data_IF_303208053875
#
_entry.id   IF_303208053875
#
_cell.length_a   1.000
_cell.length_b   1.000
_cell.length_c   1.000
_cell.angle_alpha   90.00
_cell.angle_beta   90.00
_cell.angle_gamma   90.00
#
_symmetry.space_group_name_H-M   'P 1'
#
loop_
_entity.id
_entity.type
_entity.pdbx_description
1 polymer ?
#
# COMPACT_ATOMS: atom_id res chain seq x y z
N UNK A 1 7.09 -85.11 -52.36
CA UNK A 1 6.20 -83.73 -52.55
C UNK A 1 6.01 -82.64 -51.14
N UNK A 2 6.07 -83.47 -49.86
CA UNK A 2 6.62 -82.77 -49.06
C UNK A 2 7.74 -81.61 -48.53
N UNK A 3 8.18 -81.79 -48.98
CA UNK A 3 10.22 -80.65 -48.47
C UNK A 3 9.57 -79.52 -49.26
N UNK A 4 8.89 -79.38 -50.34
CA UNK A 4 8.85 -77.95 -51.54
C UNK A 4 7.91 -77.05 -50.90
N UNK A 5 6.84 -77.74 -50.19
CA UNK A 5 6.06 -76.64 -49.35
C UNK A 5 6.77 -76.39 -48.44
N UNK A 6 7.19 -77.00 -47.42
CA UNK A 6 8.09 -76.44 -46.10
C UNK A 6 9.21 -75.12 -46.36
N UNK A 7 9.48 -75.51 -47.46
CA UNK A 7 10.75 -74.98 -48.31
C UNK A 7 9.96 -73.24 -48.71
N UNK A 8 8.76 -73.62 -49.38
CA UNK A 8 8.50 -71.94 -49.41
C UNK A 8 7.35 -71.45 -48.33
N UNK A 9 6.96 -72.25 -47.35
CA UNK A 9 6.68 -71.32 -45.90
C UNK A 9 8.21 -71.02 -45.25
N UNK A 10 9.31 -71.45 -45.30
CA UNK A 10 10.39 -70.56 -44.63
C UNK A 10 10.86 -69.51 -44.95
N UNK A 11 10.68 -69.48 -46.97
CA UNK A 11 10.87 -68.29 -47.41
C UNK A 11 10.02 -67.28 -47.27
N UNK A 12 8.96 -67.97 -46.90
CA UNK A 12 7.71 -66.89 -46.68
C UNK A 12 7.78 -66.17 -45.09
N UNK A 13 8.68 -66.82 -44.20
CA UNK A 13 8.80 -66.32 -43.16
C UNK A 13 10.97 -65.45 -43.31
N UNK A 14 11.23 -66.22 -43.72
CA UNK A 14 12.61 -65.32 -43.67
C UNK A 14 12.76 -64.43 -44.64
N UNK A 15 11.63 -63.83 -45.99
CA UNK A 15 11.15 -62.60 -46.72
C UNK A 15 10.09 -61.91 -45.92
N UNK A 16 10.31 -61.40 -44.87
CA UNK A 16 8.57 -61.16 -44.32
C UNK A 16 8.02 -59.94 -44.91
N UNK A 17 7.18 -61.08 -45.59
CA UNK A 17 6.25 -60.71 -46.79
C UNK A 17 5.09 -60.40 -45.73
N UNK A 18 4.66 -58.98 -45.28
CA UNK A 18 3.78 -58.49 -44.50
C UNK A 18 2.41 -58.95 -44.64
N UNK A 19 2.12 -59.10 -45.65
CA UNK A 19 0.68 -59.03 -46.61
C UNK A 19 0.80 -60.83 -47.11
N UNK A 20 0.10 -61.64 -46.80
CA UNK A 20 -0.52 -62.73 -47.17
C UNK A 20 -0.55 -62.64 -49.05
N UNK A 21 -0.05 -62.72 -50.15
CA UNK A 21 -0.11 -62.62 -51.35
C UNK A 21 -1.56 -63.28 -52.26
N UNK A 22 -1.83 -64.49 -51.60
CA UNK A 22 -2.94 -65.26 -51.92
C UNK A 22 -4.04 -64.95 -51.64
N UNK A 23 -4.32 -63.69 -50.45
CA UNK A 23 -5.17 -63.44 -49.40
C UNK A 23 -5.27 -61.59 -50.22
N UNK A 24 -4.54 -61.19 -50.46
CA UNK A 24 -4.35 -60.19 -51.64
C UNK A 24 -4.91 -59.94 -53.19
N UNK A 25 -4.57 -61.07 -53.71
CA UNK A 25 -4.84 -61.66 -55.42
C UNK A 25 -6.79 -61.75 -55.13
N UNK A 26 -6.88 -62.46 -54.34
CA UNK A 26 -8.21 -62.72 -54.07
C UNK A 26 -9.07 -61.44 -54.10
N UNK A 27 -8.54 -60.23 -52.92
CA UNK A 27 -9.42 -59.45 -52.40
C UNK A 27 -9.32 -58.92 -53.80
N UNK A 28 -8.41 -58.16 -54.51
CA UNK A 28 -8.12 -57.82 -56.01
C UNK A 28 -9.02 -57.81 -57.13
N UNK A 29 -9.23 -59.37 -57.40
CA UNK A 29 -9.83 -59.53 -58.26
C UNK A 29 -11.62 -59.95 -57.70
N UNK A 30 -11.66 -60.21 -56.52
CA UNK A 30 -13.46 -59.65 -56.27
C UNK A 30 -13.33 -58.16 -56.61
N UNK A 31 -12.61 -57.21 -56.33
CA UNK A 31 -13.16 -55.88 -56.72
C UNK A 31 -13.49 -55.34 -55.08
N UNK A 32 -13.59 -55.89 -54.38
CA UNK A 32 -13.67 -55.16 -53.07
C UNK A 32 -12.80 -54.15 -52.16
N UNK A 33 -12.83 -53.15 -52.85
CA UNK A 33 -12.02 -51.95 -52.51
C UNK A 33 -12.10 -51.77 -50.89
N UNK A 34 -13.39 -51.77 -49.95
CA UNK A 34 -13.28 -51.65 -48.19
C UNK A 34 -12.81 -52.73 -47.88
N UNK A 35 -12.69 -53.89 -48.10
CA UNK A 35 -12.04 -55.26 -47.73
C UNK A 35 -10.53 -55.22 -47.77
N UNK A 36 -9.98 -54.68 -48.81
CA UNK A 36 -9.03 -55.11 -49.22
C UNK A 36 -8.17 -53.48 -48.39
N UNK A 37 -8.77 -52.59 -48.26
CA UNK A 37 -8.29 -51.07 -48.01
C UNK A 37 -8.13 -51.83 -46.32
N UNK A 38 -8.98 -52.34 -45.31
CA UNK A 38 -9.38 -52.76 -44.32
C UNK A 38 -7.94 -53.76 -44.26
N UNK A 39 -7.48 -54.91 -44.72
CA UNK A 39 -6.73 -55.52 -45.24
C UNK A 39 -5.05 -55.27 -44.84
N UNK A 40 -5.17 -54.03 -45.71
CA UNK A 40 -4.19 -53.25 -46.02
C UNK A 40 -3.63 -52.69 -44.58
N UNK A 41 -4.95 -51.70 -44.18
CA UNK A 41 -4.78 -51.28 -42.87
C UNK A 41 -4.05 -51.76 -41.43
N UNK A 42 -4.63 -52.95 -41.78
CA UNK A 42 -4.53 -53.84 -40.18
C UNK A 42 -3.24 -54.86 -40.14
N UNK A 43 -2.56 -54.85 -41.27
CA UNK A 43 -1.23 -55.52 -41.44
C UNK A 43 0.17 -54.33 -41.36
N UNK A 44 -0.59 -53.03 -40.99
CA UNK A 44 0.45 -51.71 -40.38
C UNK A 44 0.92 -51.81 -39.01
N UNK A 45 1.99 -51.68 -38.82
CA UNK A 45 2.54 -52.46 -37.32
C UNK A 45 3.37 -51.14 -36.98
N UNK A 46 3.41 -51.14 -35.21
CA UNK A 46 3.71 -50.10 -34.92
C UNK A 46 5.56 -48.94 -35.33
N UNK A 47 6.08 -50.34 -35.72
CA UNK A 47 7.69 -50.21 -36.47
C UNK A 47 7.50 -49.54 -37.62
N UNK A 48 6.12 -49.72 -38.12
CA UNK A 48 6.05 -48.96 -39.76
C UNK A 48 5.80 -47.29 -39.58
N UNK A 49 5.10 -46.99 -38.97
CA UNK A 49 4.68 -45.71 -38.04
C UNK A 49 5.78 -44.77 -38.73
N UNK A 50 7.14 -44.52 -38.30
CA UNK A 50 8.11 -43.84 -38.60
C UNK A 50 7.81 -43.78 -39.99
N UNK A 51 7.83 -44.70 -41.29
CA UNK A 51 7.50 -44.56 -43.09
C UNK A 51 6.09 -43.98 -42.96
N UNK A 52 4.98 -44.51 -42.44
CA UNK A 52 3.89 -43.90 -42.55
C UNK A 52 3.79 -42.14 -42.30
N UNK A 53 4.37 -42.02 -41.30
CA UNK A 53 4.67 -40.57 -40.76
C UNK A 53 5.36 -39.55 -41.92
N UNK A 54 6.48 -39.92 -42.94
CA UNK A 54 7.56 -39.70 -43.51
C UNK A 54 6.59 -39.62 -45.14
N UNK A 55 6.10 -40.42 -45.48
CA UNK A 55 5.71 -41.12 -46.60
C UNK A 55 3.81 -40.33 -47.03
N UNK A 56 3.50 -39.96 -45.63
CA UNK A 56 1.94 -39.84 -45.79
C UNK A 56 1.72 -38.17 -45.47
N UNK A 57 1.59 -37.12 -45.91
CA UNK A 57 1.61 -35.76 -45.41
C UNK A 57 0.44 -35.64 -44.61
N UNK A 58 -0.39 -35.90 -44.92
CA UNK A 58 -2.04 -36.00 -44.06
C UNK A 58 -2.28 -36.33 -42.65
N UNK A 59 -1.46 -37.49 -42.88
CA UNK A 59 -1.45 -38.34 -41.23
C UNK A 59 -0.49 -37.86 -40.42
N UNK A 60 0.72 -37.41 -41.46
CA UNK A 60 1.57 -36.29 -40.14
C UNK A 60 0.79 -35.58 -39.62
N UNK A 61 0.38 -34.50 -40.47
CA UNK A 61 -0.35 -33.04 -39.94
C UNK A 61 -1.32 -33.52 -38.82
N UNK A 62 -2.07 -34.51 -39.26
CA UNK A 62 -2.94 -34.97 -37.73
C UNK A 62 -2.23 -35.38 -36.59
N UNK A 63 -1.90 -36.54 -36.77
CA UNK A 63 -0.82 -36.73 -35.67
C UNK A 63 -0.28 -35.14 -34.88
N UNK A 64 0.78 -34.78 -35.65
CA UNK A 64 0.99 -33.37 -35.17
C UNK A 64 -0.02 -32.73 -34.86
N UNK A 65 -1.11 -32.56 -34.89
CA UNK A 65 -2.34 -31.63 -34.72
C UNK A 65 -2.82 -31.73 -32.93
N UNK A 66 -3.10 -33.76 -33.29
CA UNK A 66 -3.34 -34.07 -31.92
C UNK A 66 -2.43 -34.09 -31.00
N UNK A 67 -1.06 -34.07 -31.25
CA UNK A 67 -0.04 -34.17 -30.39
C UNK A 67 -0.19 -32.31 -29.69
N UNK A 68 -0.28 -31.33 -30.54
CA UNK A 68 -0.20 -29.75 -29.94
C UNK A 68 -1.64 -29.92 -29.44
N UNK A 69 -2.90 -30.62 -29.65
CA UNK A 69 -3.86 -30.11 -29.08
C UNK A 69 -3.44 -30.71 -27.16
N UNK A 70 -2.84 -31.96 -26.72
CA UNK A 70 -2.86 -32.74 -26.11
C UNK A 70 -1.57 -32.15 -25.41
N UNK A 71 -1.16 -31.25 -26.17
CA UNK A 71 0.46 -31.05 -24.90
C UNK A 71 -0.06 -29.25 -24.46
N UNK A 72 -1.20 -28.58 -25.40
CA UNK A 72 -1.73 -27.51 -25.18
C UNK A 72 -3.09 -27.93 -23.90
N UNK A 73 -3.60 -29.24 -23.55
CA UNK A 73 -4.24 -29.29 -22.64
C UNK A 73 -3.84 -29.94 -21.72
N UNK A 74 -2.44 -30.65 -21.50
CA UNK A 74 -1.92 -30.76 -20.35
C UNK A 74 -1.15 -29.56 -20.17
N UNK A 75 -0.79 -28.83 -20.60
CA UNK A 75 0.08 -27.11 -20.38
C UNK A 75 -1.12 -26.35 -19.63
N UNK A 76 -2.33 -26.50 -20.15
CA UNK A 76 -3.25 -25.55 -19.30
C UNK A 76 -3.55 -26.31 -18.24
N UNK A 77 -3.76 -27.47 -17.88
CA UNK A 77 -4.24 -28.62 -16.84
C UNK A 77 -3.05 -28.24 -15.51
N UNK A 78 -1.56 -28.47 -16.56
CA UNK A 78 -0.44 -28.08 -15.37
C UNK A 78 -0.60 -26.27 -14.88
N UNK A 79 -1.12 -25.72 -15.96
CA UNK A 79 -0.79 -24.23 -15.52
C UNK A 79 -2.00 -24.01 -14.28
N UNK A 80 -3.09 -24.47 -14.34
CA UNK A 80 -4.40 -24.17 -13.47
C UNK A 80 -3.86 -25.23 -12.46
N UNK A 81 -3.11 -26.30 -12.08
CA UNK A 81 -2.89 -26.60 -11.10
C UNK A 81 -1.61 -26.34 -10.18
N UNK A 82 -0.76 -25.73 -11.10
CA UNK A 82 0.40 -25.52 -10.16
C UNK A 82 1.21 -24.10 -10.16
N UNK A 83 0.22 -23.38 -11.32
CA UNK A 83 0.85 -21.67 -11.19
C UNK A 83 0.29 -20.46 -10.09
N UNK A 84 -1.14 -20.95 -9.41
CA UNK A 84 -1.42 -20.40 -8.40
C UNK A 84 -0.57 -20.91 -7.40
N UNK A 85 -0.04 -21.94 -7.04
CA UNK A 85 0.55 -22.34 -5.59
C UNK A 85 2.34 -21.98 -6.11
N UNK A 86 2.49 -21.69 -7.30
CA UNK A 86 4.20 -21.41 -7.81
C UNK A 86 4.11 -19.66 -7.55
N UNK A 87 3.10 -18.97 -7.86
CA UNK A 87 2.93 -17.44 -7.71
C UNK A 87 3.22 -17.41 -6.21
N UNK A 88 2.08 -18.12 -5.44
CA UNK A 88 1.68 -17.29 -4.49
C UNK A 88 2.90 -17.86 -3.38
N UNK A 89 3.72 -18.77 -3.82
CA UNK A 89 4.91 -19.35 -3.05
C UNK A 89 6.09 -17.65 -3.39
N UNK A 90 5.69 -17.74 -4.47
CA UNK A 90 7.17 -16.55 -4.55
C UNK A 90 6.93 -14.98 -4.67
N UNK A 91 5.53 -14.79 -4.78
CA UNK A 91 5.24 -13.73 -4.14
C UNK A 91 5.27 -13.53 -2.51
N UNK A 92 5.07 -14.61 -1.93
CA UNK A 92 5.43 -14.92 -0.24
C UNK A 92 6.71 -14.81 0.08
N UNK A 93 7.44 -15.19 -0.40
CA UNK A 93 9.40 -14.98 -0.57
C UNK A 93 9.74 -13.55 -0.99
N UNK A 94 8.95 -13.50 -1.95
CA UNK A 94 9.88 -12.07 -2.22
C UNK A 94 8.42 -10.51 -1.53
N UNK A 95 7.37 -10.84 -1.14
CA UNK A 95 6.66 -9.95 0.13
C UNK A 95 6.22 -10.54 1.03
N UNK A 96 6.93 -10.83 2.03
CA UNK A 96 6.18 -11.64 3.26
C UNK A 96 5.19 -10.60 3.86
N UNK A 97 4.18 -10.49 3.03
CA UNK A 97 3.01 -9.16 3.25
C UNK A 97 1.53 -9.84 3.85
N UNK A 98 1.79 -9.60 4.91
CA UNK A 98 0.77 -10.43 5.74
C UNK A 98 -0.57 -11.49 5.51
N UNK A 99 -0.35 -12.54 6.74
CA UNK A 99 -1.39 -13.49 6.54
C UNK A 99 -2.67 -12.38 7.55
N UNK A 100 -3.73 -13.21 7.59
CA UNK A 100 -5.23 -12.44 8.07
C UNK A 100 -4.47 -11.68 9.38
N UNK A 101 -3.52 -12.57 10.36
CA UNK A 101 -3.68 -12.64 11.75
C UNK A 101 -2.31 -11.44 11.61
N UNK A 102 -1.40 -11.29 10.62
CA UNK A 102 -0.51 -10.15 10.92
C UNK A 102 -1.63 -8.49 10.13
N UNK A 103 -2.32 -9.18 9.09
CA UNK A 103 -3.04 -7.57 8.96
C UNK A 103 -4.11 -7.12 10.96
N UNK A 104 -4.46 -8.48 11.08
CA UNK A 104 -5.05 -7.92 12.30
C UNK A 104 -4.01 -7.42 13.20
N UNK A 105 -2.52 -7.58 13.36
CA UNK A 105 -1.76 -6.99 14.42
C UNK A 105 -1.52 -5.33 13.59
N UNK A 106 -1.47 -5.59 12.36
CA UNK A 106 -1.02 -4.28 11.60
C UNK A 106 -2.23 -3.20 12.26
N UNK A 107 -3.99 -3.71 12.11
CA UNK A 107 -4.61 -3.02 12.41
C UNK A 107 -4.83 -2.45 14.15
N UNK A 108 -4.45 -3.31 14.75
CA UNK A 108 -4.32 -3.50 16.23
C UNK A 108 -3.06 -2.24 16.86
N UNK A 109 -1.72 -2.29 16.16
CA UNK A 109 -0.65 -1.56 15.64
C UNK A 109 -0.99 -0.05 15.64
N UNK A 110 -1.67 -0.08 14.29
CA UNK A 110 -2.15 1.52 14.18
C UNK A 110 -3.57 2.14 15.30
N UNK A 111 -4.17 0.94 15.36
CA UNK A 111 -5.18 1.51 16.60
C UNK A 111 -4.24 2.37 18.20
N UNK A 112 -3.22 1.20 18.58
CA UNK A 112 -2.51 1.41 19.56
C UNK A 112 -1.81 2.89 19.01
N UNK A 113 -0.86 2.92 17.87
CA UNK A 113 -0.09 4.60 17.48
C UNK A 113 -1.11 5.07 17.75
N UNK A 114 -2.49 5.27 17.20
CA UNK A 114 -3.59 6.29 16.81
C UNK A 114 -4.00 6.83 18.48
N UNK A 115 -3.98 5.55 18.89
CA UNK A 115 -4.75 6.23 20.81
C UNK A 115 -3.52 6.72 21.42
N UNK A 116 -2.18 6.38 21.23
CA UNK A 116 -1.21 6.97 21.98
C UNK A 116 -0.91 8.47 21.26
N UNK A 117 -0.86 8.75 20.10
CA UNK A 117 -1.00 10.07 19.35
C UNK A 117 -2.30 11.03 19.98
N UNK A 118 -3.24 10.22 20.16
CA UNK A 118 -4.27 11.66 20.65
C UNK A 118 -4.09 11.50 22.47
N UNK A 119 -4.11 10.36 22.89
CA UNK A 119 -3.44 10.62 24.84
C UNK A 119 -2.27 11.47 24.58
N UNK A 120 -1.33 11.27 24.10
CA UNK A 120 -0.04 12.54 24.08
C UNK A 120 -0.62 14.02 23.56
N UNK A 121 -1.71 13.97 22.44
CA UNK A 121 -2.41 15.36 22.28
C UNK A 121 -2.99 15.67 23.63
N UNK A 122 -3.92 15.12 23.76
CA UNK A 122 -4.73 15.29 25.00
C UNK A 122 -3.87 16.00 26.46
N UNK A 123 -2.94 15.01 26.41
CA UNK A 123 -1.64 15.48 27.83
C UNK A 123 -1.15 17.02 27.16
N UNK A 124 -0.75 16.61 25.81
CA UNK A 124 -0.31 18.33 25.45
C UNK A 124 -1.05 19.66 25.63
N UNK A 125 -2.39 19.16 25.54
CA UNK A 125 -3.38 20.25 25.66
C UNK A 125 -3.63 20.54 27.26
N UNK A 126 -3.82 19.79 28.05
CA UNK A 126 -4.01 19.90 29.10
C UNK A 126 -2.88 20.88 29.90
N UNK A 127 -1.88 20.47 29.68
CA UNK A 127 -0.72 20.80 29.96
C UNK A 127 -0.58 22.55 29.54
N UNK A 128 -1.08 23.10 28.56
CA UNK A 128 -0.81 24.16 27.16
C UNK A 128 -2.46 24.93 28.36
N UNK A 129 -3.32 24.10 28.39
CA UNK A 129 -4.37 24.86 28.99
C UNK A 129 -3.96 25.58 30.47
N UNK A 130 -3.66 24.37 31.69
CA UNK A 130 -2.78 25.21 32.65
C UNK A 130 -1.99 26.21 32.48
N UNK A 131 -0.84 26.07 31.57
CA UNK A 131 0.17 27.11 31.42
C UNK A 131 -0.68 28.34 30.94
N UNK A 132 -1.90 28.45 30.34
CA UNK A 132 -2.31 29.34 30.10
C UNK A 132 -3.47 30.22 30.95
N UNK A 133 -3.90 29.22 31.91
CA UNK A 133 -4.35 29.85 33.09
C UNK A 133 -3.26 30.71 33.90
N UNK A 134 -2.23 30.11 34.07
CA UNK A 134 -1.41 30.35 35.34
C UNK A 134 -0.74 31.69 35.08
N UNK A 135 -0.74 31.98 33.30
CA UNK A 135 -0.09 33.01 32.61
C UNK A 135 -1.11 34.14 32.71
N UNK A 136 -2.73 34.07 32.68
CA UNK A 136 -3.34 34.58 32.68
C UNK A 136 -3.83 34.83 31.61
N UNK A 137 -4.07 34.09 30.72
CA UNK A 137 -3.88 34.37 29.16
C UNK A 137 -6.12 33.89 28.90
N UNK A 138 -6.37 35.41 28.13
CA UNK A 138 -8.05 35.35 28.24
C UNK A 138 -8.42 33.16 27.89
N UNK A 139 -9.58 33.15 28.39
CA UNK A 139 -10.32 32.11 28.78
C UNK A 139 -11.11 31.63 27.05
N UNK A 140 -11.15 32.40 26.38
CA UNK A 140 -11.76 32.74 24.99
C UNK A 140 -10.40 32.73 23.84
N UNK A 141 -9.73 32.61 24.37
CA UNK A 141 -8.22 32.65 23.32
C UNK A 141 -7.62 31.18 23.85
N UNK A 142 -7.63 30.88 25.34
CA UNK A 142 -7.23 29.37 25.57
C UNK A 142 -8.29 28.18 24.64
N UNK A 143 -9.46 28.32 24.70
CA UNK A 143 -10.33 27.43 24.39
C UNK A 143 -10.29 27.04 22.57
N UNK A 144 -10.03 28.48 21.75
CA UNK A 144 -10.43 28.62 20.62
C UNK A 144 -8.90 28.12 20.06
N UNK A 145 -8.00 28.10 20.58
CA UNK A 145 -6.63 28.14 19.68
C UNK A 145 -5.70 27.73 20.23
N UNK A 146 -5.26 27.19 21.74
CA UNK A 146 -4.63 26.18 21.77
C UNK A 146 -4.46 24.80 21.13
N UNK A 147 -5.41 24.07 20.71
CA UNK A 147 -5.32 23.02 19.65
C UNK A 147 -4.07 23.57 18.39
N UNK A 148 -4.04 24.63 17.90
CA UNK A 148 -3.46 25.43 16.84
C UNK A 148 -2.23 25.79 17.02
N UNK A 149 -2.17 25.58 18.37
CA UNK A 149 -0.61 26.05 19.44
C UNK A 149 0.26 25.22 19.67
N UNK A 150 -0.06 24.07 19.67
CA UNK A 150 0.50 22.83 20.11
C UNK A 150 1.36 22.29 19.37
N UNK A 151 2.97 22.22 19.73
CA UNK A 151 3.65 21.86 18.66
C UNK A 151 4.21 20.33 19.09
N UNK A 152 4.94 19.90 18.45
CA UNK A 152 5.62 18.73 18.41
C UNK A 152 6.09 17.87 19.63
N UNK A 153 6.43 18.83 20.90
CA UNK A 153 6.61 18.61 22.03
C UNK A 153 6.25 19.63 22.82
N UNK A 154 6.27 19.37 24.23
CA UNK A 154 6.26 20.45 25.30
C UNK A 154 6.60 22.05 25.60
N UNK A 155 7.45 21.95 24.97
CA UNK A 155 8.96 22.72 25.18
C UNK A 155 8.47 24.02 23.98
N UNK A 156 8.70 23.13 22.54
CA UNK A 156 7.95 23.85 21.54
C UNK A 156 6.68 24.52 21.97
N UNK A 157 5.68 24.14 22.86
CA UNK A 157 4.19 24.26 22.74
C UNK A 157 4.39 25.39 23.46
N UNK A 158 5.23 25.64 24.76
CA UNK A 158 5.47 26.46 25.36
C UNK A 158 6.29 27.49 25.40
N UNK A 159 7.20 26.92 24.09
CA UNK A 159 7.73 28.57 23.74
C UNK A 159 7.14 29.17 22.74
N UNK A 160 6.46 28.81 21.64
CA UNK A 160 5.36 29.61 21.07
C UNK A 160 4.09 30.13 21.89
N UNK A 161 3.66 29.56 22.98
CA UNK A 161 2.89 30.51 23.77
C UNK A 161 3.84 31.39 24.28
N UNK A 162 4.94 31.63 25.05
CA UNK A 162 5.66 32.37 25.33
C UNK A 162 5.79 33.73 24.51
N UNK A 163 6.25 33.63 23.38
CA UNK A 163 6.03 34.36 22.28
C UNK A 163 4.78 35.02 22.04
N UNK A 164 4.12 34.19 21.87
CA UNK A 164 2.63 35.25 21.70
C UNK A 164 2.18 35.63 22.84
N UNK A 165 2.19 35.57 23.83
CA UNK A 165 2.10 35.96 25.15
C UNK A 165 2.71 37.43 24.73
N UNK A 166 4.52 37.69 24.64
CA UNK A 166 5.11 38.52 24.71
C UNK A 166 4.15 39.61 23.29
N UNK A 167 4.35 39.37 22.50
CA UNK A 167 3.87 39.94 21.40
C UNK A 167 2.04 40.52 21.55
N UNK A 168 1.35 39.65 22.34
CA UNK A 168 -0.05 40.58 22.63
C UNK A 168 0.12 41.49 23.94
N UNK A 169 1.09 40.98 24.92
CA UNK A 169 1.80 42.44 25.68
C UNK A 169 2.03 43.72 24.97
N UNK A 170 2.98 43.66 24.69
CA UNK A 170 3.54 44.54 23.57
C UNK A 170 2.09 45.18 22.47
N UNK A 171 1.31 44.55 22.01
CA UNK A 171 0.31 45.02 21.68
C UNK A 171 -1.07 46.02 21.99
N UNK A 172 -1.24 45.39 23.57
CA UNK A 172 -2.07 45.95 24.46
C UNK A 172 -1.71 47.04 24.90
N UNK A 173 -0.20 47.29 25.59
CA UNK A 173 0.69 48.53 25.68
C UNK A 173 0.43 49.16 24.70
N UNK A 174 0.84 48.89 23.25
CA UNK A 174 0.59 50.39 22.42
C UNK A 174 -0.96 50.66 21.93
N UNK A 175 -1.81 49.88 22.06
CA UNK A 175 -2.89 50.24 22.53
C UNK A 175 -3.48 51.24 23.42
N UNK A 176 -3.41 50.48 24.80
CA UNK A 176 -3.01 51.39 26.03
C UNK A 176 -2.53 53.09 25.72
N UNK A 177 -1.46 53.14 25.56
CA UNK A 177 -0.86 54.13 24.81
C UNK A 177 -1.17 55.30 24.18
N UNK A 178 -1.86 54.61 23.16
CA UNK A 178 -3.04 54.84 22.41
C UNK A 178 -3.89 55.74 22.61
N UNK A 179 -4.13 54.65 23.67
CA UNK A 179 -5.67 55.45 24.33
C UNK A 179 -5.33 55.76 24.98
N UNK A 180 -4.53 56.62 25.88
CA UNK A 180 -4.14 57.36 26.89
C UNK A 180 -3.32 58.86 26.46
N UNK A 181 -3.06 58.35 24.70
CA UNK A 181 -2.47 59.96 24.00
C UNK A 181 -4.08 60.52 23.53
N UNK A 182 -5.05 59.51 23.12
CA UNK A 182 -6.64 60.15 22.77
C UNK A 182 -7.10 60.24 23.44
N UNK A 183 -7.09 59.83 24.78
CA UNK A 183 -8.26 60.60 26.14
C UNK A 183 -7.55 61.32 26.77
N UNK A 184 -5.97 60.78 27.00
CA UNK A 184 -5.08 61.98 28.46
C UNK A 184 -5.70 63.14 27.82
N UNK A 185 -5.59 64.26 28.71
CA UNK A 185 -5.63 65.90 28.56
C UNK A 185 -4.71 65.91 28.04
N UNK A 186 -4.50 66.71 26.97
CA UNK A 186 -3.32 67.37 25.91
C UNK A 186 -2.86 68.67 26.77
N UNK A 187 -2.41 68.80 27.92
CA UNK A 187 -1.88 69.83 29.02
C UNK A 187 -1.20 70.87 27.84
N UNK A 188 -2.16 71.39 26.69
CA UNK A 188 -1.69 72.37 26.08
C UNK A 188 -1.06 73.09 27.15
N UNK A 189 0.52 73.38 26.86
CA UNK A 189 1.62 74.12 27.23
C UNK A 189 1.08 75.84 26.88
N UNK A 190 0.35 76.27 27.51
CA UNK A 190 -0.03 77.69 27.58
C UNK A 190 1.19 78.15 28.05
N UNK A 191 1.92 79.44 27.75
CA UNK A 191 2.84 80.14 27.68
C UNK A 191 2.89 80.72 29.28
N UNK A 192 4.20 81.00 29.58
CA UNK A 192 4.72 81.98 30.52
C UNK A 192 4.89 80.88 31.66
N UNK A 193 6.48 81.94 32.18
CA UNK A 193 7.14 81.26 32.91
C UNK A 193 6.86 81.11 34.25
N UNK A 194 6.81 80.26 35.26
CA UNK A 194 7.12 80.10 36.52
C UNK A 194 7.42 78.97 37.07
N UNK A 195 8.67 78.40 37.54
CA UNK A 195 8.50 76.73 38.02
C UNK A 195 7.53 76.19 38.73
N UNK A 196 6.45 75.53 38.59
CA UNK A 196 5.85 74.81 39.65
C UNK A 196 6.86 73.85 40.08
N UNK A 197 7.66 73.83 41.30
CA UNK A 197 8.01 73.04 42.14
C UNK A 197 6.64 72.14 42.64
N UNK A 198 7.26 70.70 42.19
CA UNK A 198 5.90 70.02 42.25
C UNK A 198 6.51 69.54 43.87
N UNK A 199 5.52 70.07 45.25
CA UNK A 199 5.35 70.24 46.22
C UNK A 199 4.53 68.19 46.41
N UNK A 200 5.98 67.29 46.63
CA UNK A 200 5.66 65.98 47.57
C UNK A 200 4.45 66.03 48.04
N UNK A 201 3.32 65.10 47.62
CA UNK A 201 2.00 65.45 48.73
C UNK A 201 2.41 65.08 50.06
N UNK A 202 3.81 64.33 50.68
CA UNK A 202 4.33 64.99 51.82
C UNK A 202 4.48 65.71 52.36
N UNK A 203 4.89 66.77 51.28
CA UNK A 203 5.35 68.04 52.08
C UNK A 203 3.66 69.16 52.17
N UNK A 204 3.18 68.61 51.34
CA UNK A 204 1.52 69.24 51.49
C UNK A 204 0.90 68.66 53.06
N UNK A 205 1.20 67.25 53.31
CA UNK A 205 0.80 66.78 54.19
C UNK A 205 1.60 67.78 55.78
N UNK A 206 3.00 67.45 55.70
CA UNK A 206 3.39 68.52 57.16
C UNK A 206 3.17 69.46 57.05
N UNK A 207 2.96 70.98 55.77
CA UNK A 207 2.41 71.83 55.67
C UNK A 207 0.62 72.15 56.73
N UNK A 208 -0.09 71.20 56.36
CA UNK A 208 -1.08 71.00 56.82
C UNK A 208 -1.34 70.24 58.51
N UNK A 209 -0.44 69.59 59.15
CA UNK A 209 -0.50 69.14 60.35
C UNK A 209 -0.06 70.57 61.56
N UNK A 210 -0.86 71.11 61.54
CA UNK A 210 -1.22 72.18 62.64
C UNK A 210 -1.63 71.78 63.68
N UNK A 211 -1.74 70.47 64.70
CA UNK A 211 -2.82 70.24 65.11
C UNK A 211 -2.37 69.32 66.65
N UNK A 212 -0.64 68.90 66.67
CA UNK A 212 -0.46 68.28 67.59
C UNK A 212 0.88 68.67 68.48
N UNK A 213 1.25 69.99 68.49
CA UNK A 213 2.67 70.19 69.30
C UNK A 213 2.65 70.87 70.17
N UNK A 214 1.84 71.18 70.45
CA UNK A 214 1.00 72.32 72.11
C UNK A 214 0.81 71.45 73.24
N UNK A 215 1.65 70.34 73.85
CA UNK A 215 1.97 70.68 75.27
C UNK A 215 2.85 69.45 75.74
#
# INVERSE_FOLDING_TARGET
MRFVDESVQRAKEEIGMKYELDQLKTLVEKGDKAALDTYLLKGIEKSDMPSVLTTNAEVKSYIDSEKDKHHSTALETWKSNNLESLVEAEVRKRNPEETPEQKRIRELEEKIANGEKATKHAELKSKAMQYATDNNLPAKFASKYIDKFLGDDESATTATLGELKEDLDNLVREAVDKKFKENGRNLQSGSSGQPTTIKSIQEMAAAHNVRNTNQ
#
